data_IF_418294458433
#
_entry.id   IF_418294458433
#
_cell.length_a   1.000
_cell.length_b   1.000
_cell.length_c   1.000
_cell.angle_alpha   90.00
_cell.angle_beta   90.00
_cell.angle_gamma   90.00
#
_symmetry.space_group_name_H-M   'P 1'
#
loop_
_entity.id
_entity.type
_entity.pdbx_description
1 polymer ?
#
# COMPACT_ATOMS: atom_id res chain seq x y z
N UNK A 1 25.94 12.89 16.52
CA UNK A 1 25.43 11.15 16.59
C UNK A 1 23.64 11.10 16.63
N UNK A 2 22.94 12.78 17.10
CA UNK A 2 21.22 12.35 17.34
C UNK A 2 20.88 12.32 15.66
N UNK A 3 21.91 13.09 14.55
CA UNK A 3 21.06 12.87 12.93
C UNK A 3 21.30 11.18 12.65
N UNK A 4 22.19 10.46 12.89
CA UNK A 4 22.13 9.05 12.48
C UNK A 4 21.54 8.36 13.14
N UNK A 5 20.87 8.49 14.14
CA UNK A 5 19.86 7.46 15.08
C UNK A 5 18.62 7.83 14.41
N UNK A 6 18.45 9.33 14.45
CA UNK A 6 16.70 9.68 13.35
C UNK A 6 16.78 8.66 12.27
N UNK A 7 17.73 8.69 11.72
CA UNK A 7 18.05 8.04 9.95
C UNK A 7 17.46 6.81 10.30
N UNK A 8 18.10 6.31 11.31
CA UNK A 8 18.17 4.96 11.44
C UNK A 8 16.89 4.72 11.69
N UNK A 9 16.19 4.90 12.57
CA UNK A 9 15.12 4.70 12.88
C UNK A 9 13.94 5.52 11.88
N UNK A 10 13.95 6.46 11.17
CA UNK A 10 12.58 6.29 10.38
C UNK A 10 13.43 5.24 9.00
N UNK A 11 14.60 4.80 8.74
CA UNK A 11 14.65 3.66 7.64
C UNK A 11 14.00 2.43 8.16
N UNK A 12 14.24 1.76 9.44
CA UNK A 12 13.21 0.92 10.37
C UNK A 12 12.04 0.93 10.14
N UNK A 13 11.73 1.95 10.63
CA UNK A 13 9.95 2.14 10.52
C UNK A 13 9.18 2.40 9.03
N UNK A 14 10.06 2.53 8.13
CA UNK A 14 9.84 2.54 6.44
C UNK A 14 9.66 1.04 6.03
N UNK A 15 10.99 0.22 6.60
CA UNK A 15 10.94 -1.30 6.48
C UNK A 15 10.06 -2.12 6.83
N UNK A 16 9.52 -1.50 8.01
CA UNK A 16 8.06 -2.45 9.37
C UNK A 16 6.61 -2.06 7.96
N UNK A 17 7.20 -0.70 7.70
CA UNK A 17 5.50 -0.34 7.04
C UNK A 17 5.78 -1.34 5.73
N UNK A 18 6.88 -1.44 5.04
CA UNK A 18 6.72 -2.04 3.76
C UNK A 18 5.67 -3.50 4.22
N UNK A 19 7.04 -4.73 5.12
CA UNK A 19 6.44 -5.59 5.29
C UNK A 19 4.43 -5.71 5.91
N UNK A 20 3.94 -4.55 6.24
CA UNK A 20 2.66 -4.59 6.57
C UNK A 20 1.67 -4.86 5.36
N UNK A 21 1.95 -3.45 4.33
CA UNK A 21 1.59 -3.50 3.00
C UNK A 21 1.72 -4.80 2.46
N UNK A 22 2.84 -5.39 2.68
CA UNK A 22 2.92 -6.93 1.77
C UNK A 22 1.60 -7.81 2.46
N UNK A 23 1.53 -7.68 4.02
CA UNK A 23 0.42 -8.99 5.10
C UNK A 23 -1.08 -8.20 4.71
N UNK A 24 -1.15 -7.00 4.37
CA UNK A 24 -2.24 -6.59 4.19
C UNK A 24 -3.44 -6.88 2.83
N UNK A 25 -1.92 -6.94 1.68
CA UNK A 25 -2.28 -7.42 0.01
C UNK A 25 -2.53 -8.81 0.07
N UNK A 26 -1.41 -9.94 0.64
CA UNK A 26 -2.05 -11.02 1.02
C UNK A 26 -3.22 -11.05 1.87
N UNK A 27 -3.62 -10.71 2.78
CA UNK A 27 -4.94 -10.71 3.52
C UNK A 27 -5.52 -10.59 2.41
N UNK A 28 -6.56 -9.47 1.96
CA UNK A 28 -6.81 -9.04 1.16
C UNK A 28 -7.25 -9.86 -0.41
N UNK A 29 -5.87 -11.17 -0.79
CA UNK A 29 -6.13 -11.91 -1.53
C UNK A 29 -7.31 -13.02 -1.05
N UNK A 30 -6.13 -13.10 0.57
CA UNK A 30 -7.19 -14.38 1.19
C UNK A 30 -8.57 -14.28 1.63
N UNK A 31 -9.01 -13.01 1.85
CA UNK A 31 -10.33 -12.66 2.04
C UNK A 31 -10.60 -12.84 0.76
N UNK A 32 -10.37 -12.65 -0.66
CA UNK A 32 -11.29 -13.01 -2.11
C UNK A 32 -11.45 -14.37 -2.30
N UNK A 33 -10.09 -15.23 -1.87
CA UNK A 33 -10.39 -16.49 -2.19
C UNK A 33 -11.24 -16.97 -1.29
N UNK A 34 -11.55 -16.95 0.01
CA UNK A 34 -12.61 -17.48 0.83
C UNK A 34 -13.89 -17.11 0.28
N UNK A 35 -14.25 -15.65 0.10
CA UNK A 35 -15.28 -15.67 -1.02
C UNK A 35 -16.12 -15.62 -1.47
N UNK A 36 -14.90 -16.05 -2.65
CA UNK A 36 -15.80 -16.52 -4.11
C UNK A 36 -14.61 -17.42 -4.55
N UNK A 37 -15.68 -17.91 -5.81
CA UNK A 37 -15.14 -19.24 -6.28
C UNK A 37 -13.92 -18.84 -7.25
N UNK A 38 -12.89 -19.13 -7.34
CA UNK A 38 -12.34 -19.28 -8.63
C UNK A 38 -12.48 -18.54 -10.18
N UNK A 39 -13.80 -19.21 -10.64
CA UNK A 39 -14.25 -19.32 -11.76
C UNK A 39 -14.96 -18.15 -11.97
N UNK A 40 -15.28 -17.40 -10.61
CA UNK A 40 -16.02 -15.84 -10.47
C UNK A 40 -15.52 -15.05 -11.36
N UNK A 41 -15.97 -14.45 -12.35
CA UNK A 41 -16.13 -13.23 -12.58
C UNK A 41 -14.93 -11.60 -11.72
N UNK A 42 -15.52 -11.99 -10.40
CA UNK A 42 -15.31 -10.55 -9.53
C UNK A 42 -13.99 -11.13 -8.59
N UNK A 43 -13.48 -12.78 -8.63
CA UNK A 43 -12.76 -12.99 -8.43
C UNK A 43 -11.45 -12.37 -9.04
N UNK A 44 -11.78 -13.22 -10.54
CA UNK A 44 -10.42 -12.46 -11.35
C UNK A 44 -10.28 -11.22 -11.45
N UNK A 45 -11.59 -10.31 -11.29
CA UNK A 45 -11.52 -8.49 -11.03
C UNK A 45 -10.60 -8.29 -9.61
N UNK A 46 -10.90 -8.68 -9.09
CA UNK A 46 -10.62 -8.85 -7.63
C UNK A 46 -9.17 -9.03 -7.21
N UNK A 47 -8.57 -9.80 -7.92
CA UNK A 47 -6.87 -10.83 -7.89
C UNK A 47 -6.39 -9.70 -8.83
N UNK A 48 -6.53 -9.23 -10.05
CA UNK A 48 -6.22 -8.11 -11.01
C UNK A 48 -5.88 -7.04 -10.52
N UNK A 49 -6.93 -6.09 -9.84
CA UNK A 49 -6.81 -5.32 -9.30
C UNK A 49 -5.68 -5.71 -7.90
N UNK A 50 -5.38 -6.30 -6.88
CA UNK A 50 -4.68 -6.86 -5.76
C UNK A 50 -3.22 -6.88 -6.61
N UNK A 51 -3.13 -7.60 -7.71
CA UNK A 51 -1.61 -7.77 -8.46
C UNK A 51 -1.06 -5.91 -8.87
N UNK A 52 -2.18 -5.12 -9.56
CA UNK A 52 -1.94 -3.65 -10.00
C UNK A 52 -1.59 -2.80 -8.69
N UNK A 53 -1.98 -3.04 -7.65
CA UNK A 53 -2.36 -2.46 -6.60
C UNK A 53 -0.64 -2.58 -5.81
N UNK A 54 -0.27 -4.02 -6.10
CA UNK A 54 1.10 -4.91 -5.88
C UNK A 54 2.30 -4.10 -6.58
N UNK A 55 2.12 -4.16 -8.08
CA UNK A 55 2.75 -3.56 -8.97
C UNK A 55 2.83 -1.83 -8.99
N UNK A 56 2.07 -1.28 -8.96
CA UNK A 56 2.19 0.20 -8.79
C UNK A 56 2.79 0.67 -7.53
N UNK A 57 2.93 0.15 -6.71
CA UNK A 57 3.18 0.35 -4.99
C UNK A 57 4.99 -0.03 -5.24
N UNK A 58 5.22 -1.04 -5.38
CA UNK A 58 6.74 -1.32 -6.08
C UNK A 58 7.36 -0.41 -7.02
N UNK A 59 6.77 -0.01 -8.25
CA UNK A 59 7.24 1.35 -9.38
C UNK A 59 6.87 2.28 -8.23
N UNK A 60 5.98 2.95 -7.20
CA UNK A 60 6.34 4.11 -6.61
C UNK A 60 7.39 3.89 -5.66
N UNK A 61 8.05 3.14 -5.05
CA UNK A 61 8.88 2.70 -4.11
C UNK A 61 10.34 2.82 -4.55
N UNK A 62 10.50 2.49 -6.13
CA UNK A 62 11.98 2.44 -6.96
C UNK A 62 11.83 4.01 -7.65
N UNK A 63 11.36 4.43 -7.51
CA UNK A 63 11.22 6.12 -8.26
C UNK A 63 12.03 7.29 -7.82
N UNK A 64 13.27 6.84 -6.95
CA UNK A 64 13.98 7.64 -6.24
C UNK A 64 14.07 9.46 -6.75
N UNK A 65 13.65 9.74 -7.74
CA UNK A 65 13.52 11.28 -8.32
C UNK A 65 12.17 11.65 -8.50
N UNK A 66 10.98 10.57 -8.64
CA UNK A 66 9.79 11.19 -8.56
C UNK A 66 9.14 11.84 -7.00
N UNK A 67 9.75 11.49 -6.16
CA UNK A 67 9.06 11.42 -4.72
C UNK A 67 8.73 12.71 -4.28
N UNK A 68 9.28 14.07 -4.82
CA UNK A 68 8.72 15.35 -4.82
C UNK A 68 7.19 15.59 -5.14
N UNK A 69 7.30 15.34 -6.46
CA UNK A 69 5.94 15.43 -7.30
C UNK A 69 4.87 14.53 -6.66
N UNK A 70 5.50 13.32 -6.39
CA UNK A 70 4.59 11.89 -5.10
C UNK A 70 4.15 12.68 -4.54
N UNK A 71 4.59 13.42 -3.22
CA UNK A 71 4.46 14.07 -2.07
C UNK A 71 3.59 15.62 -2.21
N UNK A 72 3.55 16.00 -3.65
CA UNK A 72 2.29 17.11 -3.93
C UNK A 72 1.28 16.26 -4.25
N UNK A 73 1.41 15.43 -5.01
CA UNK A 73 0.05 14.84 -4.95
C UNK A 73 -0.87 13.48 -4.08
N UNK A 74 0.22 13.30 -2.70
CA UNK A 74 -0.12 12.53 -2.08
C UNK A 74 -1.05 13.82 -0.75
N UNK A 75 -0.73 14.62 -0.63
CA UNK A 75 -1.34 15.60 0.40
C UNK A 75 -2.35 15.99 -0.42
N UNK A 76 -2.98 16.07 -1.14
CA UNK A 76 -4.34 15.87 -2.32
C UNK A 76 -5.05 14.86 -2.89
N UNK A 77 -4.34 13.40 -2.51
CA UNK A 77 -5.18 12.58 -2.95
C UNK A 77 -5.79 12.15 -1.67
N UNK A 78 -7.37 12.35 -1.51
CA UNK A 78 -8.31 12.16 -0.90
C UNK A 78 -8.58 10.56 -1.62
N UNK A 79 -8.73 9.46 -0.55
CA UNK A 79 -9.48 8.24 -1.08
C UNK A 79 -10.83 8.32 -0.75
N UNK A 80 -11.52 8.23 -2.06
CA UNK A 80 -12.57 8.94 -2.16
C UNK A 80 -13.23 7.50 -1.31
N UNK A 81 -13.42 7.00 -0.19
CA UNK A 81 -13.65 5.40 0.69
C UNK A 81 -14.82 5.86 1.35
N UNK A 82 -16.05 5.35 1.07
CA UNK A 82 -17.30 5.08 1.74
C UNK A 82 -16.89 4.57 3.13
N UNK A 83 -15.34 4.56 3.59
CA UNK A 83 -15.05 3.90 5.20
C UNK A 83 -15.06 4.76 6.11
N UNK A 84 -15.36 4.71 7.18
CA UNK A 84 -15.41 5.33 8.30
C UNK A 84 -13.75 5.44 8.70
N UNK A 85 -12.94 6.80 8.49
CA UNK A 85 -11.46 6.84 8.95
C UNK A 85 -11.27 7.51 9.85
N UNK A 86 -12.16 8.42 10.46
CA UNK A 86 -12.21 8.97 11.76
C UNK A 86 -11.51 9.00 13.01
N UNK A 87 -10.87 8.18 12.83
CA UNK A 87 -10.23 7.59 14.22
C UNK A 87 -8.41 7.11 13.68
N UNK A 88 -8.32 7.63 12.76
CA UNK A 88 -6.48 7.65 12.60
C UNK A 88 -5.92 8.40 12.28
N UNK A 89 -6.39 10.12 12.89
CA UNK A 89 -5.25 10.89 13.17
C UNK A 89 -5.74 11.44 14.74
#
# INVERSE_FOLDING_TARGET
MADADVVYESTKKALNNFENIKECIQGLYDILKITLPSENMYFNMGQDNIEALYENFLELMINELGTVEFMKKLKSAEVDLDLPLDNLL
#
